data_IF_759729301293
#
_entry.id   IF_759729301293
#
_cell.length_a   1.000
_cell.length_b   1.000
_cell.length_c   1.000
_cell.angle_alpha   90.00
_cell.angle_beta   90.00
_cell.angle_gamma   90.00
#
_symmetry.space_group_name_H-M   'P 1'
#
loop_
_entity.id
_entity.type
_entity.pdbx_description
1 polymer ?
#
# COMPACT_ATOMS: atom_id res chain seq x y z
N UNK A 1 26.00 -9.70 4.16
CA UNK A 1 25.18 -8.82 3.48
C UNK A 1 25.47 -7.27 3.98
N UNK A 2 25.58 -6.18 2.67
CA UNK A 2 26.28 -4.87 2.62
C UNK A 2 24.59 -4.27 2.53
N UNK A 3 24.75 -2.75 3.17
CA UNK A 3 23.95 -1.87 3.65
C UNK A 3 22.88 -1.41 2.36
N UNK A 4 23.78 -2.03 0.91
CA UNK A 4 22.80 -1.61 -0.08
C UNK A 4 21.77 -2.47 -0.63
N UNK A 5 21.70 -4.13 0.27
CA UNK A 5 20.99 -4.65 0.30
C UNK A 5 19.48 -4.30 0.44
N UNK A 6 19.45 -3.55 1.77
CA UNK A 6 18.38 -2.76 2.33
C UNK A 6 17.73 -1.38 1.92
N UNK A 7 18.53 -0.92 0.79
CA UNK A 7 18.47 0.28 0.00
C UNK A 7 17.66 -0.13 -1.36
N UNK A 8 18.12 -1.07 -1.83
CA UNK A 8 17.31 -1.86 -2.84
C UNK A 8 16.00 -2.63 -2.64
N UNK A 9 15.80 -3.02 -1.55
CA UNK A 9 14.60 -3.58 -0.76
C UNK A 9 14.03 -2.11 -0.56
N UNK A 10 14.35 -0.79 -0.43
CA UNK A 10 12.94 0.05 -0.29
C UNK A 10 13.00 0.54 -1.91
N UNK A 11 13.51 0.74 -2.82
CA UNK A 11 13.08 0.80 -4.13
C UNK A 11 12.21 0.12 -4.59
N UNK A 12 12.15 -1.88 -4.14
CA UNK A 12 11.35 -2.63 -4.38
C UNK A 12 9.59 -2.35 -4.48
N UNK A 13 9.71 -2.00 -3.38
CA UNK A 13 7.94 -1.56 -2.52
C UNK A 13 7.58 -0.36 -3.61
N UNK A 14 8.20 0.59 -3.78
CA UNK A 14 7.52 1.73 -4.53
C UNK A 14 6.87 1.34 -6.30
N UNK A 15 7.09 -0.14 -6.93
CA UNK A 15 7.02 -0.55 -8.16
C UNK A 15 5.22 -0.97 -8.77
N UNK A 16 4.76 -0.41 -7.57
CA UNK A 16 3.11 -1.29 -7.70
C UNK A 16 2.75 -0.06 -9.04
N UNK A 17 3.03 -0.83 -10.20
CA UNK A 17 2.40 -0.29 -11.23
C UNK A 17 0.53 -0.94 -11.55
N UNK A 18 -0.66 0.02 -11.24
CA UNK A 18 -1.62 -0.46 -11.82
C UNK A 18 -1.80 -0.11 -12.48
N UNK A 19 -2.36 -0.40 -14.00
CA UNK A 19 -1.97 0.68 -15.15
C UNK A 19 -3.18 1.22 -15.29
N UNK A 20 -2.97 2.74 -15.37
CA UNK A 20 -3.90 3.84 -15.80
C UNK A 20 -3.90 4.21 -16.95
N UNK A 21 -5.23 4.53 -17.33
CA UNK A 21 -5.23 4.95 -18.84
C UNK A 21 -5.09 6.55 -18.67
N UNK A 22 -4.57 7.35 -19.75
CA UNK A 22 -4.35 8.47 -19.27
C UNK A 22 -5.37 9.82 -19.44
N UNK A 23 -5.82 9.90 -18.01
CA UNK A 23 -6.50 10.95 -17.72
C UNK A 23 -5.83 12.48 -17.55
N UNK A 24 -6.27 13.27 -18.44
CA UNK A 24 -5.91 15.17 -18.81
C UNK A 24 -5.92 15.45 -17.10
N UNK A 25 -4.94 16.13 -17.04
CA UNK A 25 -4.54 17.00 -16.16
C UNK A 25 -5.30 18.19 -15.86
N UNK A 26 -6.26 18.32 -14.82
CA UNK A 26 -7.19 18.99 -14.61
C UNK A 26 -6.65 19.71 -12.98
N UNK A 27 -5.71 20.44 -13.24
CA UNK A 27 -5.54 21.01 -12.07
C UNK A 27 -6.34 22.25 -11.56
N UNK A 28 -6.91 21.84 -9.89
CA UNK A 28 -7.40 22.45 -9.17
C UNK A 28 -6.72 22.70 -7.88
N UNK A 29 -5.82 23.47 -7.48
CA UNK A 29 -5.12 23.54 -6.13
C UNK A 29 -6.09 24.17 -5.31
N UNK A 30 -6.28 23.51 -4.91
CA UNK A 30 -6.97 23.56 -3.20
C UNK A 30 -6.05 24.30 -2.22
N UNK A 31 -6.53 24.91 -1.85
CA UNK A 31 -5.79 25.43 -0.94
C UNK A 31 -5.37 24.36 0.48
N UNK A 32 -4.06 23.59 1.44
CA UNK A 32 -4.34 22.67 2.53
C UNK A 32 -5.30 23.09 3.25
N UNK A 33 -6.14 22.49 3.42
CA UNK A 33 -7.46 22.28 4.62
C UNK A 33 -6.57 21.77 5.45
N UNK A 34 -6.76 22.87 6.84
CA UNK A 34 -6.27 22.65 7.81
C UNK A 34 -6.19 20.92 8.32
N UNK A 35 -5.55 19.90 8.41
CA UNK A 35 -5.64 18.79 8.44
C UNK A 35 -6.61 18.80 9.92
N UNK A 36 -7.37 17.83 9.92
CA UNK A 36 -8.45 17.41 10.80
C UNK A 36 -8.33 16.17 11.36
N UNK A 37 -8.45 15.77 12.84
CA UNK A 37 -8.14 14.03 12.96
C UNK A 37 -9.10 13.64 12.63
N UNK A 38 -10.31 13.85 12.39
CA UNK A 38 -11.46 12.76 11.45
C UNK A 38 -10.71 12.45 10.25
N UNK A 39 -10.18 13.37 9.40
CA UNK A 39 -9.64 13.08 7.86
C UNK A 39 -8.60 11.84 8.28
N UNK A 40 -7.58 12.21 9.01
CA UNK A 40 -6.77 11.59 9.21
C UNK A 40 -7.25 9.93 9.66
N UNK A 41 -8.04 10.08 10.87
CA UNK A 41 -8.47 8.46 10.95
C UNK A 41 -9.50 7.74 9.60
N UNK A 42 -10.15 8.78 9.06
CA UNK A 42 -10.12 8.02 7.58
C UNK A 42 -9.49 7.63 6.51
N UNK A 43 -8.65 8.38 6.19
CA UNK A 43 -7.15 8.45 5.65
C UNK A 43 -6.78 6.92 6.23
N UNK A 44 -6.65 6.20 7.33
CA UNK A 44 -5.53 5.18 7.73
C UNK A 44 -7.10 3.87 7.51
N UNK A 45 -8.24 4.17 7.74
CA UNK A 45 -9.27 3.51 7.69
C UNK A 45 -9.27 2.89 6.04
N UNK A 46 -9.67 4.08 4.57
CA UNK A 46 -8.98 3.40 3.64
C UNK A 46 -7.92 2.87 3.31
N UNK A 47 -6.64 3.09 3.74
CA UNK A 47 -5.59 2.84 4.08
C UNK A 47 -5.45 1.11 4.20
N UNK A 48 -6.14 0.37 5.27
CA UNK A 48 -6.27 -0.59 6.20
C UNK A 48 -7.44 -1.20 5.19
N UNK A 49 -8.43 -0.62 5.38
CA UNK A 49 -9.52 -1.51 4.06
C UNK A 49 -9.02 -2.10 2.76
N UNK A 50 -8.04 -1.19 2.31
CA UNK A 50 -7.27 -1.09 0.85
C UNK A 50 -6.01 -2.19 1.19
N UNK A 51 -6.16 -2.52 2.39
CA UNK A 51 -4.82 -3.42 2.68
C UNK A 51 -3.58 -3.28 1.83
N UNK A 52 -3.11 -1.83 1.79
CA UNK A 52 -2.19 -1.08 1.48
C UNK A 52 -0.63 -1.81 2.16
N UNK A 53 -0.53 -2.30 3.53
CA UNK A 53 -0.06 -3.13 4.39
C UNK A 53 0.32 -4.08 3.77
N UNK A 54 -0.09 -4.71 3.28
CA UNK A 54 -0.51 -6.19 2.17
C UNK A 54 0.56 -6.34 0.88
N UNK A 55 0.25 -5.50 0.52
CA UNK A 55 0.72 -4.49 -0.59
C UNK A 55 2.29 -4.42 -1.01
N UNK A 56 2.34 -3.51 0.72
CA UNK A 56 3.74 -3.53 0.50
C UNK A 56 4.55 -4.86 1.02
N UNK A 57 3.73 -5.40 1.65
CA UNK A 57 4.21 -6.80 2.01
C UNK A 57 4.58 -7.96 0.36
N UNK A 58 3.87 -7.63 -0.22
CA UNK A 58 3.58 -8.39 -1.51
C UNK A 58 5.18 -7.53 -2.41
N UNK A 59 5.08 -6.11 -2.37
CA UNK A 59 6.15 -5.53 -3.15
C UNK A 59 7.67 -6.02 -2.39
N UNK A 60 7.61 -5.95 -1.20
CA UNK A 60 9.01 -6.09 -0.28
C UNK A 60 9.45 -7.86 -0.67
N UNK A 61 8.60 -8.84 -0.93
CA UNK A 61 8.91 -10.05 -1.27
C UNK A 61 9.62 -10.04 -3.00
N UNK A 62 8.43 -8.89 -3.97
CA UNK A 62 9.02 -9.13 -4.71
C UNK A 62 10.66 -8.41 -5.41
N UNK A 63 11.06 -7.35 -4.27
CA UNK A 63 12.02 -6.76 -4.17
C UNK A 63 13.26 -7.24 -3.77
N UNK A 64 12.91 -8.48 -2.57
CA UNK A 64 14.17 -9.50 -2.18
C UNK A 64 14.26 -10.58 -3.66
N UNK A 65 13.24 -11.04 -3.89
CA UNK A 65 13.07 -11.42 -5.27
C UNK A 65 13.90 -11.42 -6.31
N UNK A 66 14.17 -10.08 -6.48
CA UNK A 66 14.76 -9.25 -7.57
C UNK A 66 16.81 -8.95 -6.95
N UNK A 67 16.81 -9.24 -5.88
CA UNK A 67 18.26 -8.92 -4.98
C UNK A 67 18.84 -10.45 -5.06
N UNK A 68 20.35 -10.50 -6.22
CA UNK A 68 21.25 -11.37 -6.27
C UNK A 68 21.44 -11.60 -4.67
N UNK A 69 22.00 -11.31 -3.81
CA UNK A 69 22.41 -11.65 -2.55
C UNK A 69 21.19 -12.17 -1.64
N UNK A 70 20.17 -11.96 -1.95
CA UNK A 70 19.01 -12.75 -1.68
C UNK A 70 18.54 -13.94 -1.93
N UNK A 71 18.68 -13.98 -3.45
CA UNK A 71 18.86 -15.59 -4.03
C UNK A 71 20.10 -15.73 -4.45
N UNK A 72 21.16 -15.88 -3.94
CA UNK A 72 22.07 -16.30 -3.44
C UNK A 72 22.16 -17.09 -2.43
N UNK A 73 20.95 -17.02 -1.21
CA UNK A 73 20.65 -17.55 -0.04
C UNK A 73 20.34 -19.43 -0.20
N UNK A 74 20.30 -20.22 0.11
CA UNK A 74 19.69 -21.14 0.31
C UNK A 74 18.01 -20.85 0.61
N UNK A 75 17.27 -21.86 -0.50
CA UNK A 75 15.43 -21.58 0.08
C UNK A 75 14.89 -21.73 1.20
N UNK A 76 15.75 -22.70 2.06
CA UNK A 76 15.31 -22.73 3.66
C UNK A 76 15.51 -20.63 4.44
N UNK A 77 16.70 -20.19 3.80
CA UNK A 77 17.61 -19.34 4.13
C UNK A 77 16.63 -18.10 3.82
N UNK A 78 16.01 -17.82 2.72
CA UNK A 78 15.42 -17.12 1.53
C UNK A 78 13.99 -17.28 2.83
N UNK A 79 13.05 -18.31 3.01
CA UNK A 79 12.34 -18.24 3.73
C UNK A 79 12.12 -17.78 5.59
N UNK A 80 13.62 -18.16 5.86
CA UNK A 80 13.78 -17.77 7.37
C UNK A 80 13.84 -15.94 7.06
N UNK A 81 14.65 -15.50 6.26
CA UNK A 81 14.95 -14.07 5.79
C UNK A 81 13.60 -13.59 5.93
N UNK A 82 12.60 -13.49 5.12
CA UNK A 82 11.51 -13.36 4.80
C UNK A 82 10.55 -13.38 5.88
N UNK A 83 10.32 -14.20 6.41
CA UNK A 83 9.52 -14.17 7.45
C UNK A 83 9.90 -13.35 8.55
N UNK A 84 11.56 -13.41 9.49
CA UNK A 84 11.60 -12.18 9.55
C UNK A 84 11.43 -10.90 9.60
N UNK A 85 11.69 -10.41 7.88
CA UNK A 85 11.39 -9.17 7.73
C UNK A 85 9.83 -8.69 7.42
N UNK A 86 9.00 -10.29 7.31
CA UNK A 86 7.87 -9.79 7.83
C UNK A 86 7.12 -9.48 9.06
N UNK A 87 7.63 -10.41 9.98
CA UNK A 87 7.51 -10.09 11.41
C UNK A 87 8.21 -8.65 11.91
N UNK A 88 8.90 -8.19 11.38
CA UNK A 88 9.51 -6.32 12.03
C UNK A 88 8.70 -5.52 11.37
N UNK A 89 8.20 -6.07 9.95
CA UNK A 89 7.33 -5.00 9.17
C UNK A 89 5.99 -4.75 9.90
N UNK A 90 5.34 -5.68 10.68
CA UNK A 90 4.09 -6.22 11.45
C UNK A 90 4.32 -5.15 12.65
N UNK A 91 5.19 -5.14 13.83
CA UNK A 91 5.73 -4.76 14.33
C UNK A 91 5.28 -2.81 14.36
N UNK A 92 5.28 -2.46 13.25
CA UNK A 92 5.64 -1.21 12.34
C UNK A 92 4.34 -1.38 11.80
N UNK A 93 3.45 -1.98 11.63
CA UNK A 93 1.93 -1.81 11.14
C UNK A 93 1.87 -0.75 11.22
N UNK A 94 1.44 -0.06 12.44
CA UNK A 94 0.32 0.70 12.69
C UNK A 94 1.12 2.29 12.48
N UNK A 95 2.58 2.28 12.91
CA UNK A 95 3.69 3.39 12.75
C UNK A 95 3.44 3.59 10.90
N UNK A 96 3.10 2.30 9.94
CA UNK A 96 3.54 2.67 8.51
C UNK A 96 2.63 3.51 8.51
N UNK A 97 1.07 2.89 8.45
CA UNK A 97 -0.06 3.08 7.85
C UNK A 97 -0.51 4.73 8.67
N UNK A 98 0.09 5.11 9.89
CA UNK A 98 -0.03 6.47 10.32
C UNK A 98 0.53 7.16 9.68
N UNK A 99 1.97 7.09 9.25
CA UNK A 99 2.76 7.99 8.27
C UNK A 99 1.88 8.34 6.61
N UNK A 100 1.74 7.48 6.66
CA UNK A 100 1.48 7.11 4.98
C UNK A 100 -0.35 7.56 5.02
N UNK A 101 -0.74 7.44 6.54
CA UNK A 101 -2.07 8.39 6.48
C UNK A 101 -1.61 9.91 6.03
N UNK A 102 -0.51 10.25 6.96
CA UNK A 102 -0.34 11.93 7.67
C UNK A 102 0.22 12.45 6.00
N UNK A 103 1.08 11.64 5.13
CA UNK A 103 1.79 11.75 4.29
C UNK A 103 0.60 12.11 2.98
N UNK A 104 -0.56 11.32 2.75
CA UNK A 104 -1.30 11.52 2.20
C UNK A 104 -2.57 12.41 2.50
N UNK A 105 -2.93 13.08 3.42
CA UNK A 105 -4.12 13.35 4.26
C UNK A 105 -4.56 14.68 3.14
N UNK A 106 -3.19 15.25 2.90
CA UNK A 106 -3.81 16.80 2.14
C UNK A 106 -4.40 16.65 0.44
N UNK A 107 -4.10 15.29 -0.40
CA UNK A 107 -4.51 14.58 -1.23
C UNK A 107 -6.64 14.67 -1.44
N UNK A 108 -7.11 14.83 -0.92
CA UNK A 108 -8.25 14.71 -0.73
C UNK A 108 -9.12 15.92 0.43
N UNK A 109 -10.38 16.37 0.04
CA UNK A 109 -11.22 17.26 0.90
C UNK A 109 -11.60 16.09 1.94
N UNK A 110 -11.99 16.84 2.82
CA UNK A 110 -12.70 15.46 4.15
C UNK A 110 -13.74 15.10 3.39
N UNK A 111 -15.24 15.37 2.68
CA UNK A 111 -15.98 15.01 2.13
C UNK A 111 -15.44 14.04 1.06
N UNK A 112 -14.15 13.53 0.47
CA UNK A 112 -13.57 12.69 -0.32
C UNK A 112 -13.38 11.74 0.40
N UNK A 113 -12.64 12.19 1.24
CA UNK A 113 -11.74 11.02 2.17
C UNK A 113 -13.32 10.02 3.06
N UNK A 114 -14.55 10.64 3.38
CA UNK A 114 -15.73 9.81 3.79
C UNK A 114 -16.30 8.57 2.48
N UNK A 115 -16.30 9.53 1.15
CA UNK A 115 -16.38 8.56 0.57
C UNK A 115 -15.93 7.27 -0.26
N UNK A 116 -14.44 8.09 -0.16
CA UNK A 116 -13.40 7.15 0.01
C UNK A 116 -13.10 6.11 1.38
N UNK A 117 -13.75 6.56 2.12
CA UNK A 117 -13.82 5.24 3.49
C UNK A 117 -14.97 4.41 2.55
N UNK A 118 -16.16 4.79 2.63
CA UNK A 118 -17.56 4.01 2.20
C UNK A 118 -16.83 3.22 1.00
N UNK A 119 -15.99 3.99 -0.01
CA UNK A 119 -15.87 2.95 -1.29
C UNK A 119 -14.54 1.73 -1.12
N UNK A 120 -14.06 2.13 0.38
CA UNK A 120 -12.91 0.86 0.30
C UNK A 120 -13.58 0.11 1.29
N UNK A 121 -14.67 -0.19 2.15
CA UNK A 121 -15.05 -0.89 2.86
C UNK A 121 -15.57 -2.37 1.65
N UNK A 122 -16.25 -1.51 0.57
CA UNK A 122 -16.36 -2.79 -0.51
C UNK A 122 -15.94 -3.74 -0.45
N UNK A 123 -15.77 -4.52 -0.10
CA UNK A 123 -15.42 -6.56 -0.16
C UNK A 123 -14.78 -6.34 -1.79
N UNK A 124 -15.49 -6.23 -2.97
CA UNK A 124 -14.95 -5.82 -4.30
C UNK A 124 -14.07 -5.80 -3.99
N UNK A 125 -14.00 -4.06 -4.15
CA UNK A 125 -13.11 -3.12 -4.00
C UNK A 125 -11.44 -3.73 -3.67
N UNK A 126 -11.83 -3.83 -1.74
CA UNK A 126 -10.51 -4.76 -1.61
C UNK A 126 -10.20 -6.01 -2.08
N UNK A 127 -10.46 -6.84 -2.85
CA UNK A 127 -9.94 -8.11 -3.94
C UNK A 127 -9.87 -7.44 -5.09
N UNK A 128 -10.07 -6.24 -5.63
CA UNK A 128 -10.05 -5.38 -7.01
C UNK A 128 -8.00 -5.48 -7.06
N UNK A 129 -7.91 -4.27 -5.80
CA UNK A 129 -6.89 -3.87 -5.21
C UNK A 129 -5.76 -4.93 -4.93
N UNK A 130 -5.94 -6.13 -4.19
CA UNK A 130 -4.91 -7.47 -3.98
C UNK A 130 -4.64 -7.75 -5.35
N UNK A 131 -5.83 -8.45 -6.14
CA UNK A 131 -5.81 -8.71 -8.18
C UNK A 131 -4.64 -8.42 -8.68
N UNK A 132 -4.60 -6.75 -8.48
CA UNK A 132 -3.81 -5.84 -9.47
C UNK A 132 -2.21 -5.64 -8.85
N UNK A 133 -1.84 -6.63 -7.57
CA UNK A 133 -0.60 -6.69 -7.25
C UNK A 133 -0.31 -8.02 -7.24
N UNK A 134 -1.56 -9.41 -7.17
CA UNK A 134 -1.24 -10.61 -6.90
C UNK A 134 -1.77 -11.13 -7.71
N UNK A 135 -1.76 -11.26 -9.12
CA UNK A 135 -2.64 -11.79 -10.41
C UNK A 135 -2.91 -13.18 -10.27
N UNK A 136 -2.20 -13.97 -9.55
CA UNK A 136 -2.40 -15.62 -9.13
C UNK A 136 -3.29 -15.70 -8.57
N UNK A 137 -4.28 -14.45 -7.79
CA UNK A 137 -4.96 -14.59 -7.01
C UNK A 137 -6.26 -15.18 -7.29
N UNK A 138 -7.08 -15.73 -6.31
CA UNK A 138 -8.20 -15.21 -6.70
C UNK A 138 -8.85 -14.44 -7.73
N UNK A 139 -9.93 -14.44 -8.50
CA UNK A 139 -9.97 -13.45 -9.76
C UNK A 139 -11.19 -12.42 -8.91
N UNK A 140 -11.31 -11.07 -8.08
CA UNK A 140 -12.45 -10.92 -7.92
C UNK A 140 -13.82 -11.28 -8.98
N UNK A 141 -15.28 -11.72 -7.56
CA UNK A 141 -16.41 -11.63 -8.42
C UNK A 141 -17.28 -10.09 -7.69
N UNK A 142 -17.52 -9.71 -8.88
CA UNK A 142 -18.86 -8.33 -8.98
C UNK A 142 -20.07 -8.94 -8.57
N UNK A 143 -20.22 -10.12 -8.57
CA UNK A 143 -21.62 -10.49 -7.89
C UNK A 143 -21.44 -10.89 -6.46
N UNK A 144 -20.33 -10.66 -5.71
CA UNK A 144 -19.90 -10.81 -4.48
C UNK A 144 -20.28 -8.97 -3.63
N UNK A 145 -20.85 -8.51 -4.53
CA UNK A 145 -21.31 -7.35 -3.87
C UNK A 145 -22.99 -7.22 -3.97
N UNK A 146 -23.33 -6.56 -2.83
CA UNK A 146 -24.76 -6.25 -2.16
C UNK A 146 -25.45 -4.41 -3.71
N UNK A 147 -26.62 -5.06 -3.73
CA UNK A 147 -26.99 -3.65 -5.07
C UNK A 147 -26.62 -2.53 -4.32
N UNK A 148 -26.68 -2.36 -2.60
CA UNK A 148 -26.01 -1.00 -1.96
C UNK A 148 -24.64 -0.85 -2.54
N UNK A 149 -23.99 -1.80 -2.67
CA UNK A 149 -22.02 -1.31 -2.96
C UNK A 149 -22.22 -1.46 -3.67
N UNK A 150 -23.23 -2.39 -5.01
CA UNK A 150 -23.11 -2.13 -6.64
C UNK A 150 -23.41 -0.90 -6.83
N UNK A 151 -24.65 -0.03 -6.28
CA UNK A 151 -24.87 1.25 -7.10
C UNK A 151 -23.57 2.40 -6.25
N UNK A 152 -23.19 1.92 -4.88
CA UNK A 152 -21.99 2.96 -4.68
C UNK A 152 -20.86 2.35 -5.34
N UNK A 153 -20.37 1.31 -5.92
CA UNK A 153 -19.29 1.31 -6.77
C UNK A 153 -19.39 2.06 -7.51
N UNK A 154 -20.45 2.55 -8.52
CA UNK A 154 -20.83 2.55 -9.85
C UNK A 154 -20.62 3.98 -9.73
N UNK A 155 -21.52 4.45 -8.49
CA UNK A 155 -21.33 6.26 -8.52
C UNK A 155 -19.92 6.62 -8.33
N UNK A 156 -19.11 6.04 -7.59
CA UNK A 156 -17.95 6.43 -6.83
C UNK A 156 -16.61 6.16 -7.54
N UNK A 157 -16.71 4.49 -8.66
CA UNK A 157 -15.35 5.01 -9.08
C UNK A 157 -15.00 5.44 -10.78
N UNK A 158 -16.16 6.21 -11.26
CA UNK A 158 -15.60 7.09 -12.36
C UNK A 158 -15.25 8.81 -12.06
N UNK A 159 -14.98 8.65 -10.41
CA UNK A 159 -14.81 9.90 -9.52
C UNK A 159 -13.13 10.04 -10.03
N UNK A 160 -12.92 11.20 -10.45
CA UNK A 160 -11.35 11.87 -10.49
C UNK A 160 -10.87 11.43 -9.80
N UNK A 161 -11.24 11.74 -8.02
CA UNK A 161 -10.63 11.71 -6.33
C UNK A 161 -10.15 10.01 -6.61
N UNK A 162 -11.14 9.13 -6.98
CA UNK A 162 -11.13 7.64 -6.79
C UNK A 162 -9.55 6.90 -7.52
N UNK A 163 -9.43 8.01 -8.75
CA UNK A 163 -8.21 7.71 -9.24
C UNK A 163 -7.17 8.38 -8.61
N UNK A 164 -7.12 9.12 -8.03
CA UNK A 164 -6.29 9.94 -7.48
C UNK A 164 -5.43 9.07 -5.87
N UNK A 165 -7.01 8.29 -5.31
CA UNK A 165 -6.74 7.52 -4.38
C UNK A 165 -5.27 6.26 -4.77
N UNK A 166 -5.44 5.71 -5.99
CA UNK A 166 -4.10 4.95 -6.30
C UNK A 166 -3.21 5.31 -7.38
N UNK A 167 -3.11 6.54 -7.85
CA UNK A 167 -1.79 7.41 -8.31
C UNK A 167 -0.85 7.42 -7.99
N UNK A 168 0.66 6.94 -7.96
CA UNK A 168 2.06 7.06 -7.49
C UNK A 168 2.38 8.59 -7.03
N UNK A 169 1.37 9.19 -7.53
CA UNK A 169 2.31 10.49 -7.44
C UNK A 169 2.68 11.33 -5.68
N UNK A 170 1.77 11.03 -4.99
CA UNK A 170 2.06 11.31 -3.68
C UNK A 170 1.89 10.00 -2.26
N UNK A 171 2.38 9.19 -2.41
CA UNK A 171 2.41 8.35 -1.13
C UNK A 171 3.18 8.26 -0.79
N UNK A 172 3.44 9.35 0.28
CA UNK A 172 4.97 9.80 1.29
C UNK A 172 5.52 8.25 1.75
N UNK A 173 6.51 7.85 1.40
CA UNK A 173 6.81 6.08 1.50
C UNK A 173 7.23 6.22 3.17
N UNK A 174 6.76 5.02 3.80
CA UNK A 174 7.31 5.10 5.20
C UNK A 174 8.63 4.40 5.08
N UNK A 175 9.66 5.08 4.15
CA UNK A 175 10.95 4.12 3.64
C UNK A 175 11.65 4.31 5.12
N UNK A 176 11.84 5.28 6.05
CA UNK A 176 12.43 4.88 7.23
C UNK A 176 11.97 3.92 8.02
N UNK A 177 10.48 3.52 8.33
CA UNK A 177 10.03 2.39 8.95
C UNK A 177 10.45 1.24 8.62
N UNK A 178 10.21 0.89 6.87
CA UNK A 178 10.46 0.26 6.31
C UNK A 178 12.16 -0.23 6.22
N UNK A 179 13.21 0.89 6.03
CA UNK A 179 14.43 0.45 6.13
C UNK A 179 15.05 -0.13 7.39
N UNK A 180 14.19 0.44 8.27
CA UNK A 180 14.34 -0.37 10.30
C UNK A 180 14.37 -1.63 10.27
N UNK A 181 13.19 -1.74 9.40
CA UNK A 181 12.33 -3.15 9.69
C UNK A 181 13.51 -4.13 9.18
N UNK A 182 14.03 -3.78 7.78
CA UNK A 182 15.06 -4.97 7.01
C UNK A 182 16.33 -4.69 7.39
N UNK A 183 16.32 -3.86 8.02
CA UNK A 183 17.88 -3.70 9.21
C UNK A 183 17.62 -4.61 10.40
N UNK A 184 16.50 -4.29 11.02
CA UNK A 184 16.14 -5.62 12.32
C UNK A 184 16.34 -7.05 11.82
N UNK A 185 15.46 -7.18 10.77
CA UNK A 185 15.50 -8.89 10.46
C UNK A 185 16.92 -9.15 9.97
N UNK A 186 17.54 -8.27 9.55
CA UNK A 186 19.09 -8.87 9.12
C UNK A 186 20.13 -8.85 10.14
N UNK A 187 20.32 -7.84 11.22
CA UNK A 187 20.52 -8.22 12.33
C UNK A 187 19.98 -9.74 13.41
N UNK A 188 18.76 -9.96 13.06
CA UNK A 188 18.46 -11.05 13.58
C UNK A 188 18.68 -12.38 12.93
N UNK A 189 18.69 -12.31 11.63
CA UNK A 189 19.20 -12.87 10.75
C UNK A 189 20.79 -13.97 10.90
N UNK A 190 21.35 -12.59 11.11
CA UNK A 190 22.56 -12.77 11.00
C UNK A 190 23.58 -13.64 12.57
N UNK A 191 22.47 -13.40 13.76
CA UNK A 191 22.57 -13.38 15.14
C UNK A 191 22.31 -15.47 15.31
N UNK A 192 21.78 -15.48 13.73
CA UNK A 192 21.69 -17.52 14.11
C UNK A 192 22.56 -17.90 13.21
#
# INVERSE_FOLDING_TARGET
MRPTFVRNFAAGLFGVSLCILPLSPATAQTPPAEVSEASLTLSREVLENLRYFDLMLIGMRNGFEGNDDYRGLSETEQKRFFALAVEEMEIRRVAIIDVMAKGNINRLTAEEWEQAAQFSRIKYVQDLVLAGVNPSGPRPDPATMTPSESALFSRLVPQPFIARLFSKEQIEPAESLVLEAGNAALARFQAQ
#
